data_IF_117548879843
#
_entry.id   IF_117548879843
#
_cell.length_a   1.000
_cell.length_b   1.000
_cell.length_c   1.000
_cell.angle_alpha   90.00
_cell.angle_beta   90.00
_cell.angle_gamma   90.00
#
_symmetry.space_group_name_H-M   'P 1'
#
loop_
_entity.id
_entity.type
_entity.pdbx_description
1 polymer ?
#
# COMPACT_ATOMS: atom_id res chain seq x y z
N UNK A 1 -2.50 -41.63 -15.08
CA UNK A 1 -2.74 -40.98 -16.18
C UNK A 1 -1.39 -39.57 -14.98
N UNK A 2 -0.66 -39.57 -14.97
CA UNK A 2 -0.02 -38.38 -13.68
C UNK A 2 0.93 -37.64 -14.51
N UNK A 3 0.91 -36.87 -15.18
CA UNK A 3 1.29 -35.63 -15.60
C UNK A 3 2.10 -34.71 -14.70
N UNK A 4 3.22 -35.44 -14.27
CA UNK A 4 4.35 -34.32 -14.01
C UNK A 4 4.62 -33.32 -14.62
N UNK A 5 4.25 -32.31 -14.11
CA UNK A 5 4.82 -30.75 -14.43
C UNK A 5 5.37 -30.39 -13.88
N UNK A 6 7.03 -30.30 -13.92
CA UNK A 6 7.83 -29.61 -13.45
C UNK A 6 7.54 -27.89 -14.58
N UNK A 7 8.06 -26.94 -13.93
CA UNK A 7 8.36 -25.81 -14.39
C UNK A 7 8.54 -24.30 -13.40
N UNK A 8 9.89 -24.19 -12.87
CA UNK A 8 10.22 -22.90 -12.18
C UNK A 8 10.14 -22.72 -11.05
N UNK A 9 11.64 -22.78 -10.90
CA UNK A 9 12.13 -22.24 -9.51
C UNK A 9 12.44 -20.45 -10.00
N UNK A 10 12.04 -20.29 -8.89
CA UNK A 10 11.59 -18.72 -9.13
C UNK A 10 13.06 -18.27 -8.31
N UNK A 11 14.10 -17.76 -8.87
CA UNK A 11 15.66 -17.35 -8.39
C UNK A 11 14.78 -16.34 -6.93
N UNK A 12 15.28 -17.00 -5.44
CA UNK A 12 15.31 -16.32 -4.91
C UNK A 12 16.37 -14.90 -4.93
N UNK A 13 15.60 -13.81 -5.55
CA UNK A 13 16.18 -12.49 -5.24
C UNK A 13 16.40 -12.32 -3.93
N UNK A 14 17.57 -11.95 -3.49
CA UNK A 14 17.99 -11.44 -2.49
C UNK A 14 16.97 -10.30 -2.10
N UNK A 15 16.40 -10.61 -0.96
CA UNK A 15 14.72 -9.26 -0.44
C UNK A 15 15.84 -8.40 -0.14
N UNK A 16 15.89 -7.32 -1.04
CA UNK A 16 16.67 -6.12 -0.01
C UNK A 16 15.47 -5.60 0.53
N UNK A 17 16.65 -5.58 1.95
CA UNK A 17 14.84 -5.48 3.34
C UNK A 17 14.93 -3.73 3.04
N UNK A 18 13.90 -3.39 2.34
CA UNK A 18 13.64 -1.94 2.52
C UNK A 18 12.93 -1.49 3.50
N UNK A 19 13.11 -0.23 3.94
CA UNK A 19 12.56 0.43 5.23
C UNK A 19 10.99 0.17 5.13
N UNK A 20 10.34 0.19 6.47
CA UNK A 20 8.92 -0.09 6.22
C UNK A 20 7.95 1.21 5.47
N UNK A 21 7.00 0.46 4.84
CA UNK A 21 5.81 1.22 4.55
C UNK A 21 5.56 2.29 4.99
N UNK A 22 5.72 3.87 4.56
CA UNK A 22 5.58 4.94 5.18
C UNK A 22 4.13 5.51 5.52
N UNK A 23 3.20 4.72 4.69
CA UNK A 23 1.65 5.04 5.17
C UNK A 23 0.92 4.05 6.19
N UNK A 24 1.45 3.04 6.73
CA UNK A 24 0.70 1.74 7.17
C UNK A 24 2.03 0.68 7.89
N UNK A 25 3.49 0.88 7.98
CA UNK A 25 4.34 0.36 8.13
C UNK A 25 4.26 -1.36 8.18
N UNK A 26 3.29 -1.48 6.89
CA UNK A 26 3.67 -3.24 6.22
C UNK A 26 4.81 -3.06 6.18
N UNK A 27 5.17 -4.01 4.75
CA UNK A 27 6.40 -4.69 3.70
C UNK A 27 6.57 -3.77 3.05
N UNK A 28 7.00 -2.55 2.65
CA UNK A 28 7.91 -1.89 1.91
C UNK A 28 7.88 -2.72 0.34
N UNK A 29 7.61 -2.71 -1.18
CA UNK A 29 7.39 -2.90 -2.49
C UNK A 29 8.59 -2.36 -3.21
N UNK A 30 8.87 -0.83 -2.68
CA UNK A 30 9.17 0.37 -3.38
C UNK A 30 8.49 1.53 -3.46
N UNK A 31 9.10 2.56 -4.44
CA UNK A 31 8.65 4.15 -4.74
C UNK A 31 6.95 3.98 -5.36
N UNK A 32 6.00 3.91 -4.73
CA UNK A 32 5.20 4.44 -5.89
C UNK A 32 4.55 5.75 -5.61
N UNK A 33 3.72 6.54 -6.41
CA UNK A 33 3.58 7.69 -6.16
C UNK A 33 4.54 8.14 -5.22
N UNK A 34 5.41 8.25 -5.96
CA UNK A 34 6.54 9.80 -4.69
C UNK A 34 6.61 9.03 -3.13
N UNK A 35 6.59 7.78 -2.87
CA UNK A 35 6.73 7.68 -1.09
C UNK A 35 6.96 6.07 -1.55
N UNK A 36 7.98 6.24 -0.84
CA UNK A 36 8.47 4.37 -0.47
C UNK A 36 7.00 3.95 0.69
N UNK A 37 6.15 2.70 -0.36
CA UNK A 37 5.03 2.00 0.34
C UNK A 37 4.77 0.35 -0.07
N UNK A 38 4.23 -0.09 0.25
CA UNK A 38 3.65 -1.42 -0.16
C UNK A 38 2.55 -1.66 -1.11
N UNK A 39 2.68 -2.67 -1.84
CA UNK A 39 1.55 -3.16 -2.34
C UNK A 39 -0.28 -2.87 -2.36
N UNK A 40 -0.15 -2.94 -0.62
CA UNK A 40 -1.59 -2.73 -0.26
C UNK A 40 -1.83 -0.96 -0.44
N UNK A 41 -0.64 -0.21 0.08
CA UNK A 41 -1.34 1.54 -0.35
C UNK A 41 -0.83 1.90 -1.93
N UNK A 42 0.10 0.96 -2.55
CA UNK A 42 -0.33 1.70 -3.87
C UNK A 42 -1.39 1.34 -4.47
N UNK A 43 -1.73 0.15 -4.40
CA UNK A 43 -3.52 0.03 -4.91
C UNK A 43 -4.54 0.46 -4.43
N UNK A 44 -4.92 0.67 -2.80
CA UNK A 44 -5.36 1.62 -2.24
C UNK A 44 -5.26 3.18 -2.96
N UNK A 45 -4.46 3.86 -3.39
CA UNK A 45 -4.13 4.91 -3.50
C UNK A 45 -4.62 5.30 -4.79
N UNK A 46 -4.47 4.19 -5.72
CA UNK A 46 -5.04 3.84 -7.21
C UNK A 46 -6.34 3.98 -7.33
N UNK A 47 -7.18 2.70 -6.35
CA UNK A 47 -8.48 2.91 -6.38
C UNK A 47 -8.83 4.51 -5.50
N UNK A 48 -8.52 5.17 -4.64
CA UNK A 48 -8.85 6.26 -4.27
C UNK A 48 -9.52 7.47 -5.52
N UNK A 49 -7.78 7.62 -6.22
CA UNK A 49 -7.64 8.24 -7.35
C UNK A 49 -8.96 8.35 -8.30
N UNK A 50 -9.60 7.12 -8.75
CA UNK A 50 -10.56 6.80 -9.50
C UNK A 50 -12.03 7.26 -8.63
N UNK A 51 -12.01 7.57 -7.76
CA UNK A 51 -13.10 7.53 -6.60
C UNK A 51 -13.98 8.98 -6.90
N UNK A 52 -15.25 8.91 -7.23
CA UNK A 52 -15.84 10.23 -7.16
C UNK A 52 -16.17 10.95 -5.60
N UNK A 53 -16.59 9.63 -4.70
CA UNK A 53 -17.29 10.04 -3.74
C UNK A 53 -15.54 9.91 -2.64
N UNK A 54 -15.58 10.87 -1.57
CA UNK A 54 -14.51 11.27 -1.00
C UNK A 54 -14.65 10.09 0.30
N UNK A 55 -13.79 9.59 1.35
CA UNK A 55 -14.09 8.77 2.00
C UNK A 55 -14.55 9.66 3.37
N UNK A 56 -15.32 8.69 4.15
CA UNK A 56 -15.62 9.18 5.53
C UNK A 56 -14.77 8.53 6.33
N UNK A 57 -14.39 9.17 7.48
CA UNK A 57 -13.95 8.84 8.89
C UNK A 57 -15.52 8.66 9.88
N UNK A 58 -15.80 7.52 10.29
CA UNK A 58 -16.77 7.28 11.29
C UNK A 58 -16.26 7.80 12.13
N UNK A 59 -15.18 8.14 12.56
CA UNK A 59 -14.52 8.89 14.30
C UNK A 59 -13.53 9.90 13.94
N UNK A 60 -12.57 10.54 14.73
CA UNK A 60 -12.30 11.22 15.12
C UNK A 60 -11.31 12.09 13.78
N UNK A 61 -11.01 11.39 12.50
CA UNK A 61 -9.89 11.54 11.18
C UNK A 61 -8.63 11.41 11.80
N UNK A 62 -8.17 10.81 13.44
CA UNK A 62 -6.87 10.68 13.80
C UNK A 62 -6.74 9.13 13.96
N UNK A 63 -7.18 8.38 12.97
CA UNK A 63 -7.59 6.32 12.83
C UNK A 63 -5.90 5.99 12.45
N UNK A 64 -5.12 5.51 13.70
CA UNK A 64 -4.32 4.56 13.60
C UNK A 64 -4.31 3.75 12.19
N UNK A 65 -3.29 4.05 11.25
CA UNK A 65 -2.85 3.46 9.83
C UNK A 65 -1.64 2.76 10.14
N UNK A 66 -2.26 1.06 10.47
CA UNK A 66 -0.79 0.07 10.74
C UNK A 66 -1.26 -1.22 10.23
N UNK A 67 -0.46 -2.25 9.39
CA UNK A 67 -0.75 -3.15 8.76
C UNK A 67 -1.29 -4.12 9.15
N UNK A 68 -1.20 -4.47 10.85
CA UNK A 68 -2.05 -5.79 11.16
C UNK A 68 -3.25 -5.11 11.69
N UNK A 69 -3.70 -4.42 10.91
CA UNK A 69 -5.15 -3.69 11.99
C UNK A 69 -6.61 -4.11 10.47
N UNK A 70 -7.20 -4.72 10.67
CA UNK A 70 -8.20 -5.29 9.61
C UNK A 70 -9.10 -4.21 10.01
N UNK A 71 -9.67 -3.58 8.46
CA UNK A 71 -10.48 -2.53 8.74
C UNK A 71 -10.22 -1.31 8.47
N UNK A 72 -8.43 -0.92 8.59
CA UNK A 72 -7.84 0.48 8.78
C UNK A 72 -8.84 1.54 7.92
N UNK A 73 -9.24 2.78 8.59
CA UNK A 73 -10.18 3.97 8.10
C UNK A 73 -10.03 4.20 6.83
N UNK A 74 -10.30 4.43 5.65
CA UNK A 74 -9.90 4.95 4.43
C UNK A 74 -9.44 6.04 4.46
N UNK A 75 -10.61 7.16 5.08
CA UNK A 75 -10.04 8.72 5.08
C UNK A 75 -9.09 8.53 5.59
N UNK A 76 -8.86 8.60 7.35
CA UNK A 76 -7.43 8.71 7.80
C UNK A 76 -5.90 8.11 6.96
N UNK A 77 -6.47 7.17 5.93
CA UNK A 77 -5.23 6.33 5.18
C UNK A 77 -5.23 7.49 3.83
N UNK A 78 -6.10 7.23 3.29
CA UNK A 78 -5.76 8.58 2.46
C UNK A 78 -5.07 9.93 2.99
N UNK A 79 -5.65 10.72 3.96
CA UNK A 79 -5.15 11.35 4.07
C UNK A 79 -3.89 11.27 4.78
N UNK A 80 -3.47 10.38 5.26
CA UNK A 80 -1.82 10.19 5.18
C UNK A 80 -1.24 10.18 3.84
N UNK A 81 -1.21 9.30 3.13
CA UNK A 81 -1.31 9.42 2.12
C UNK A 81 -0.57 10.46 1.19
N UNK A 82 -1.75 11.60 1.19
CA UNK A 82 -1.54 12.55 0.91
C UNK A 82 -0.46 13.36 1.44
N UNK A 83 -1.02 13.22 2.64
CA UNK A 83 0.22 14.38 3.85
C UNK A 83 1.41 14.03 3.06
N UNK A 84 2.07 12.88 3.07
CA UNK A 84 3.38 12.02 3.31
C UNK A 84 3.71 12.62 1.43
N UNK A 85 3.23 13.17 0.44
CA UNK A 85 3.43 13.32 -0.83
C UNK A 85 2.83 12.50 -1.36
N UNK A 86 1.85 11.60 -1.65
CA UNK A 86 1.92 10.49 -2.44
C UNK A 86 0.58 11.71 -3.43
N UNK A 87 1.17 11.43 -5.17
CA UNK A 87 0.90 12.18 -5.88
C UNK A 87 0.65 11.38 -7.28
N UNK A 88 -0.22 12.02 -8.41
CA UNK A 88 -0.22 11.10 -9.71
C UNK A 88 1.28 11.29 -10.15
N UNK A 89 1.73 12.50 -9.84
CA UNK A 89 2.78 12.60 -10.04
C UNK A 89 4.06 12.17 -9.69
N UNK A 90 4.24 11.61 -8.81
CA UNK A 90 5.22 11.62 -8.15
C UNK A 90 6.57 12.01 -7.84
N UNK A 91 6.48 13.33 -7.73
CA UNK A 91 7.47 14.55 -7.19
C UNK A 91 7.55 14.61 -5.60
#
# INVERSE_FOLDING_TARGET
MDKTKSIGQRKKKSQLVLPPCRVCEGNATGIHYGVLTCQGCKAFFQRYQKRKEPYVCSRNGNCDIVARKRGICSACRVEKCTRLGMSKTGE
#
